data_IF_894393812434
#
_entry.id   IF_894393812434
#
_cell.length_a   1.000
_cell.length_b   1.000
_cell.length_c   1.000
_cell.angle_alpha   90.00
_cell.angle_beta   90.00
_cell.angle_gamma   90.00
#
_symmetry.space_group_name_H-M   'P 1'
#
loop_
_entity.id
_entity.type
_entity.pdbx_description
1 polymer ?
#
# COMPACT_ATOMS: atom_id res chain seq x y z
N UNK A 1 27.89 -31.12 -5.98
CA UNK A 1 26.97 -31.87 -5.14
C UNK A 1 26.37 -30.75 -4.31
N UNK A 2 25.24 -29.87 -4.46
CA UNK A 2 24.88 -28.62 -3.99
C UNK A 2 23.40 -29.26 -3.25
N UNK A 3 23.41 -29.24 -1.81
CA UNK A 3 22.06 -29.77 -1.22
C UNK A 3 21.31 -28.53 -1.45
N UNK A 4 19.99 -28.99 -1.95
CA UNK A 4 18.65 -28.18 -1.69
C UNK A 4 18.35 -28.12 -0.18
N UNK A 5 18.68 -27.09 0.69
CA UNK A 5 18.17 -26.80 2.20
C UNK A 5 16.53 -26.30 1.26
N UNK A 6 15.57 -27.26 1.89
CA UNK A 6 13.90 -27.16 1.88
C UNK A 6 13.69 -26.58 2.75
N UNK A 7 13.10 -25.03 2.89
CA UNK A 7 12.81 -23.96 3.77
C UNK A 7 11.91 -24.47 3.87
N UNK A 8 11.17 -25.04 5.01
CA UNK A 8 9.43 -25.39 5.38
C UNK A 8 9.42 -24.15 6.79
N UNK A 9 8.94 -23.67 5.90
CA UNK A 9 8.31 -22.70 6.89
C UNK A 9 7.61 -22.98 8.05
N UNK A 10 7.83 -22.60 9.03
CA UNK A 10 7.40 -22.92 10.27
C UNK A 10 5.89 -22.28 10.11
N UNK A 11 4.94 -22.83 10.64
CA UNK A 11 3.64 -22.37 10.74
C UNK A 11 3.22 -22.06 12.23
N UNK A 12 3.39 -20.31 11.61
CA UNK A 12 3.27 -19.18 12.37
C UNK A 12 1.97 -19.69 13.91
N UNK A 13 2.62 -19.29 14.99
CA UNK A 13 1.88 -19.42 16.09
C UNK A 13 1.16 -18.18 16.31
N UNK A 14 -0.28 -18.15 15.22
CA UNK A 14 -1.36 -16.65 15.16
C UNK A 14 -1.05 -15.75 17.29
N UNK A 15 -0.36 -14.79 17.23
CA UNK A 15 -0.83 -14.32 18.12
C UNK A 15 -1.76 -13.43 18.43
N UNK A 16 -2.42 -14.01 19.94
CA UNK A 16 -3.69 -13.42 20.15
C UNK A 16 -3.90 -11.63 19.38
N UNK A 17 -5.10 -11.47 19.21
CA UNK A 17 -5.04 -9.84 19.04
C UNK A 17 -5.32 -8.87 20.32
N UNK A 18 -3.68 -8.22 20.08
CA UNK A 18 -3.87 -7.10 21.15
C UNK A 18 -4.74 -5.74 21.00
N UNK A 19 -5.98 -5.77 21.32
CA UNK A 19 -6.80 -4.91 21.14
C UNK A 19 -7.88 -5.17 20.33
N UNK A 20 -8.36 -6.63 20.58
CA UNK A 20 -10.01 -6.54 19.74
C UNK A 20 -10.12 -7.24 18.67
N UNK A 21 -11.26 -7.68 17.99
CA UNK A 21 -11.04 -7.74 16.69
C UNK A 21 -11.44 -6.55 15.69
N UNK A 22 -10.74 -7.06 14.73
CA UNK A 22 -10.49 -5.72 14.14
C UNK A 22 -12.13 -5.71 12.85
N UNK A 23 -12.65 -4.39 13.28
CA UNK A 23 -14.35 -3.84 12.27
C UNK A 23 -14.16 -3.60 10.89
N UNK A 24 -13.00 -2.82 10.87
CA UNK A 24 -12.86 -1.93 9.62
C UNK A 24 -11.41 -2.10 9.10
N UNK A 25 -11.25 -2.61 7.77
CA UNK A 25 -10.03 -2.82 7.13
C UNK A 25 -9.60 -1.48 5.87
N UNK A 26 -8.53 -1.09 5.88
CA UNK A 26 -7.97 0.16 5.85
C UNK A 26 -7.28 -0.59 4.56
N UNK A 27 -7.06 -0.06 3.77
CA UNK A 27 -6.40 -0.81 2.41
C UNK A 27 -5.39 0.62 2.11
N UNK A 28 -4.36 0.16 2.07
CA UNK A 28 -3.20 0.63 1.15
C UNK A 28 -3.85 0.41 -0.35
N UNK A 29 -3.18 1.19 -1.49
CA UNK A 29 -4.12 1.01 -2.71
C UNK A 29 -2.65 0.69 -3.75
N UNK A 30 -1.93 1.68 -4.05
CA UNK A 30 -0.51 1.42 -5.26
C UNK A 30 0.01 0.14 -4.30
N UNK A 31 0.12 -0.81 -5.53
CA UNK A 31 1.11 -1.88 -5.47
C UNK A 31 0.04 -3.16 -4.28
N UNK A 32 -0.45 -2.60 -3.47
CA UNK A 32 -1.46 -3.60 -2.52
C UNK A 32 -2.69 -4.04 -3.21
N UNK A 33 -3.63 -3.24 -3.87
CA UNK A 33 -4.53 -3.01 -4.76
C UNK A 33 -4.41 -3.48 -6.42
N UNK A 34 -3.77 -2.49 -6.59
CA UNK A 34 -3.83 -2.11 -7.75
C UNK A 34 -1.70 -2.28 -8.62
N UNK A 35 -1.92 -3.42 -9.40
CA UNK A 35 -0.88 -3.64 -9.87
C UNK A 35 0.40 -2.52 -10.79
N UNK A 36 1.44 -2.28 -9.31
CA UNK A 36 2.54 -1.06 -10.02
C UNK A 36 3.66 -1.52 -11.13
N UNK A 37 3.82 -3.08 -11.41
CA UNK A 37 4.06 -3.21 -12.49
C UNK A 37 3.76 -3.53 -13.85
N UNK A 38 2.28 -3.17 -13.58
CA UNK A 38 1.87 -2.64 -14.66
C UNK A 38 2.31 -1.48 -15.70
N UNK A 39 3.56 -0.93 -15.03
CA UNK A 39 4.48 0.39 -15.88
C UNK A 39 5.91 0.33 -16.43
N UNK A 40 5.62 -1.38 -15.71
CA UNK A 40 7.21 -1.84 -16.32
C UNK A 40 7.86 -1.25 -17.19
N UNK A 41 6.61 -1.78 -18.96
CA UNK A 41 7.37 -1.67 -20.50
C UNK A 41 7.32 0.31 -20.48
N UNK A 42 6.74 1.02 -19.66
CA UNK A 42 6.87 2.40 -19.98
C UNK A 42 8.60 2.51 -19.48
N UNK A 43 8.87 2.13 -18.12
CA UNK A 43 10.59 2.56 -17.73
C UNK A 43 11.43 1.36 -18.27
N UNK A 44 11.52 0.63 -19.09
CA UNK A 44 11.99 -0.45 -19.72
C UNK A 44 12.32 0.53 -21.24
N UNK A 45 11.14 1.18 -21.99
CA UNK A 45 10.98 2.05 -22.77
C UNK A 45 12.09 3.12 -22.57
N UNK A 46 11.85 4.11 -21.51
CA UNK A 46 12.49 5.17 -21.13
C UNK A 46 14.15 4.78 -20.72
N UNK A 47 14.10 3.82 -19.70
CA UNK A 47 15.45 4.11 -19.19
C UNK A 47 16.49 2.40 -19.70
N UNK A 48 16.07 1.69 -20.37
CA UNK A 48 16.38 0.33 -21.02
C UNK A 48 16.37 -0.89 -19.84
N UNK A 49 15.70 -0.40 -18.40
CA UNK A 49 16.02 -1.26 -17.59
C UNK A 49 14.33 -0.79 -16.50
N UNK A 50 13.49 -2.21 -17.07
CA UNK A 50 12.06 -1.97 -16.04
C UNK A 50 12.49 -1.75 -14.30
N UNK A 51 13.25 -2.19 -14.05
CA UNK A 51 14.00 -2.07 -12.50
C UNK A 51 14.28 -0.43 -11.80
N UNK A 52 13.97 0.20 -12.67
CA UNK A 52 14.28 1.88 -12.35
C UNK A 52 12.99 1.90 -12.06
N UNK A 53 11.76 1.03 -11.94
CA UNK A 53 10.26 1.16 -11.88
C UNK A 53 10.27 1.87 -9.78
N UNK A 54 11.36 0.16 -9.99
CA UNK A 54 11.34 0.23 -8.25
C UNK A 54 12.29 1.18 -7.39
N UNK A 55 13.41 1.73 -7.92
CA UNK A 55 14.09 2.48 -7.60
C UNK A 55 13.30 3.57 -7.76
N UNK A 56 12.46 4.15 -8.81
CA UNK A 56 11.63 5.35 -8.63
C UNK A 56 10.61 5.59 -7.20
N UNK A 57 9.87 4.51 -7.37
CA UNK A 57 9.27 4.55 -5.61
C UNK A 57 9.73 4.36 -4.94
N UNK A 58 10.99 3.47 -4.74
CA UNK A 58 11.92 3.92 -3.54
C UNK A 58 12.17 4.76 -3.18
N UNK A 59 12.66 5.72 -3.94
CA UNK A 59 12.73 7.15 -3.42
C UNK A 59 11.47 8.16 -3.43
N UNK A 60 10.92 7.89 -4.05
CA UNK A 60 9.64 8.64 -3.86
C UNK A 60 8.50 8.12 -1.92
N UNK A 61 8.70 6.69 -2.17
CA UNK A 61 8.47 6.42 -0.44
C UNK A 61 9.65 7.13 0.76
N UNK A 62 10.60 7.25 0.24
CA UNK A 62 11.88 7.89 1.11
C UNK A 62 11.53 9.44 0.76
N UNK A 63 11.48 10.22 -0.19
CA UNK A 63 11.37 11.29 -0.07
C UNK A 63 10.15 12.10 0.59
N UNK A 64 8.71 11.64 0.08
CA UNK A 64 7.70 11.26 1.04
C UNK A 64 7.52 11.54 2.68
N UNK A 65 8.30 10.38 3.12
CA UNK A 65 8.63 10.48 4.22
C UNK A 65 9.93 11.89 4.92
N UNK A 66 10.95 11.95 3.88
CA UNK A 66 11.26 12.92 4.66
C UNK A 66 11.27 13.97 4.90
N UNK A 67 10.50 14.51 3.74
CA UNK A 67 9.44 16.20 3.18
C UNK A 67 8.79 16.00 5.21
N UNK A 68 7.90 14.86 5.22
CA UNK A 68 7.29 14.56 6.34
C UNK A 68 7.61 14.85 7.37
N UNK A 69 8.89 14.44 7.59
CA UNK A 69 10.02 14.05 9.00
C UNK A 69 10.26 15.88 9.21
N UNK A 70 10.91 16.39 7.96
CA UNK A 70 11.43 17.75 8.05
C UNK A 70 9.93 19.18 8.17
N UNK A 71 8.99 18.45 8.33
CA UNK A 71 7.98 19.49 8.60
C UNK A 71 7.27 20.66 7.34
N UNK A 72 7.64 19.75 6.47
CA UNK A 72 7.41 20.50 4.29
C UNK A 72 6.24 19.12 4.29
N UNK A 73 5.74 19.97 2.65
CA UNK A 73 4.74 18.70 2.37
C UNK A 73 4.54 19.10 0.89
N UNK A 74 4.44 18.55 0.24
CA UNK A 74 4.77 18.87 -1.52
C UNK A 74 3.67 17.62 -2.38
N UNK A 75 2.81 18.07 -3.17
CA UNK A 75 1.52 17.20 -3.45
C UNK A 75 2.55 16.13 -3.93
N UNK A 76 1.71 14.63 -4.41
CA UNK A 76 2.34 13.57 -4.06
C UNK A 76 2.59 13.23 -5.96
N UNK A 77 1.64 13.50 -6.80
CA UNK A 77 2.35 13.83 -8.00
C UNK A 77 3.03 14.90 -8.36
N UNK A 78 3.74 16.00 -7.80
CA UNK A 78 4.75 17.02 -7.95
C UNK A 78 5.74 16.30 -7.50
N UNK A 79 6.06 15.79 -6.15
CA UNK A 79 7.00 15.23 -5.78
C UNK A 79 7.42 13.91 -6.57
N UNK A 80 6.72 12.97 -7.15
CA UNK A 80 6.79 12.02 -8.27
C UNK A 80 7.83 12.44 -9.68
N UNK A 81 7.32 13.19 -10.05
CA UNK A 81 7.52 13.73 -11.25
C UNK A 81 9.31 14.53 -11.26
N UNK A 82 9.08 15.26 -9.70
CA UNK A 82 10.75 15.89 -9.65
C UNK A 82 11.73 14.46 -9.32
N UNK A 83 11.25 13.69 -8.75
CA UNK A 83 11.58 12.25 -8.55
C UNK A 83 12.32 11.41 -9.78
N UNK A 84 11.43 11.77 -10.57
CA UNK A 84 11.89 10.91 -11.57
C UNK A 84 12.62 11.24 -12.88
N UNK A 85 12.92 12.33 -12.77
CA UNK A 85 13.63 13.52 -13.57
C UNK A 85 15.20 13.21 -12.77
N UNK A 86 15.24 13.54 -11.24
CA UNK A 86 16.08 13.35 -10.45
C UNK A 86 16.73 11.67 -11.22
N UNK A 87 15.72 10.49 -10.96
CA UNK A 87 16.31 9.35 -11.21
C UNK A 87 16.71 9.28 -12.70
N UNK A 88 16.11 9.92 -13.65
CA UNK A 88 16.68 10.61 -15.10
C UNK A 88 18.48 10.83 -14.96
N UNK A 89 18.41 11.80 -14.04
CA UNK A 89 19.97 12.44 -14.37
C UNK A 89 21.02 11.50 -13.47
N UNK A 90 20.35 10.52 -12.90
CA UNK A 90 21.12 9.87 -12.15
C UNK A 90 21.97 8.25 -13.19
N UNK A 91 20.70 7.70 -13.86
CA UNK A 91 21.04 6.82 -14.70
C UNK A 91 21.47 7.47 -16.39
N UNK A 92 21.70 9.18 -16.51
CA UNK A 92 22.19 9.56 -17.89
C UNK A 92 20.75 9.56 -18.54
N UNK A 93 20.08 9.95 -18.07
CA UNK A 93 18.51 9.35 -19.48
C UNK A 93 17.86 11.21 -19.61
N UNK A 94 18.20 11.49 -20.18
CA UNK A 94 17.00 12.31 -20.35
C UNK A 94 15.19 12.16 -20.37
N UNK A 95 14.66 12.30 -19.67
CA UNK A 95 13.58 12.56 -18.96
C UNK A 95 12.53 13.41 -19.35
N UNK A 96 11.94 13.12 -20.14
CA UNK A 96 11.36 14.35 -21.32
C UNK A 96 9.49 14.89 -20.63
N UNK A 97 8.72 15.78 -21.29
CA UNK A 97 7.64 15.79 -20.27
C UNK A 97 6.67 14.96 -21.09
N UNK A 98 6.87 14.28 -21.87
CA UNK A 98 5.85 13.39 -22.69
C UNK A 98 5.70 12.34 -21.82
N UNK A 99 7.30 11.88 -21.56
CA UNK A 99 7.17 10.54 -20.16
C UNK A 99 6.81 11.05 -19.00
N UNK A 100 6.94 12.36 -18.35
CA UNK A 100 6.39 12.00 -16.86
C UNK A 100 4.59 12.38 -17.43
N UNK A 101 4.41 12.36 -18.33
CA UNK A 101 3.07 12.85 -18.58
C UNK A 101 2.08 11.37 -18.52
N UNK A 102 3.06 10.55 -19.58
CA UNK A 102 2.35 9.03 -19.71
C UNK A 102 2.60 8.63 -18.73
N UNK A 103 3.85 8.51 -17.80
CA UNK A 103 3.53 7.86 -16.28
C UNK A 103 2.70 8.55 -15.66
N UNK A 104 2.66 9.60 -14.86
CA UNK A 104 1.44 9.98 -14.98
C UNK A 104 -0.11 9.42 -14.69
N UNK A 105 -0.31 9.44 -16.19
CA UNK A 105 -1.59 8.66 -16.97
C UNK A 105 -1.62 7.17 -16.49
N UNK A 106 -0.71 6.85 -16.77
CA UNK A 106 -0.34 5.17 -16.47
C UNK A 106 -0.73 5.14 -15.33
N UNK A 107 -0.05 5.97 -13.71
CA UNK A 107 -0.64 5.68 -12.52
C UNK A 107 -2.19 5.72 -12.34
N UNK A 108 -2.82 6.81 -12.89
CA UNK A 108 -4.29 6.80 -12.74
C UNK A 108 -4.87 5.58 -13.36
N UNK A 109 -4.55 4.81 -13.92
CA UNK A 109 -5.23 3.48 -15.49
C UNK A 109 -4.69 2.19 -14.39
N UNK A 110 -3.66 1.99 -13.74
CA UNK A 110 -3.29 0.33 -13.49
C UNK A 110 -4.51 -0.07 -13.17
N UNK A 111 -4.16 -1.56 -13.44
CA UNK A 111 -5.47 -2.60 -13.23
C UNK A 111 -5.32 -3.06 -11.69
N UNK A 112 -6.38 -3.74 -10.96
CA UNK A 112 -6.25 -4.37 -10.01
C UNK A 112 -5.51 -5.68 -10.27
N UNK A 113 -4.37 -6.46 -9.27
CA UNK A 113 -4.42 -7.37 -9.34
C UNK A 113 -5.51 -8.54 -9.30
N UNK A 114 -5.23 -9.47 -9.71
CA UNK A 114 -6.53 -10.28 -10.65
C UNK A 114 -7.00 -11.42 -9.01
N UNK A 115 -6.29 -11.29 -7.93
CA UNK A 115 -6.77 -11.77 -6.69
C UNK A 115 -7.87 -10.88 -6.05
N UNK A 116 -7.76 -9.23 -6.26
CA UNK A 116 -8.08 -8.47 -5.36
C UNK A 116 -9.81 -8.95 -6.09
N UNK A 117 -10.29 -8.35 -6.29
CA UNK A 117 -11.98 -8.72 -6.22
C UNK A 117 -12.47 -9.67 -5.40
N UNK A 118 -11.95 -10.67 -6.11
CA UNK A 118 -11.97 -12.50 -5.15
C UNK A 118 -12.18 -11.77 -3.29
N UNK A 119 -10.61 -11.75 -3.00
CA UNK A 119 -10.87 -11.23 -1.51
C UNK A 119 -11.88 -10.18 -0.88
N UNK A 120 -12.01 -9.24 -1.70
CA UNK A 120 -12.60 -7.56 -1.60
C UNK A 120 -14.09 -8.49 -0.92
N UNK A 121 -14.44 -8.84 -2.44
CA UNK A 121 -15.86 -9.83 -1.79
C UNK A 121 -16.27 -10.21 -0.66
N UNK A 122 -15.22 -11.36 -0.24
CA UNK A 122 -15.36 -12.51 0.54
C UNK A 122 -15.27 -11.56 2.13
N UNK A 123 -14.51 -10.66 1.91
CA UNK A 123 -14.23 -9.60 3.46
C UNK A 123 -15.60 -8.84 3.93
N UNK A 124 -15.86 -8.48 2.48
CA UNK A 124 -17.66 -7.68 2.45
C UNK A 124 -18.58 -8.59 2.87
N UNK A 125 -18.66 -9.67 2.18
CA UNK A 125 -19.71 -10.93 2.83
C UNK A 125 -19.17 -10.97 3.59
N UNK A 126 -17.95 -10.97 4.49
CA UNK A 126 -17.96 -11.71 6.00
C UNK A 126 -18.40 -10.03 7.20
N UNK A 127 -19.39 -9.37 6.71
CA UNK A 127 -19.26 -8.18 7.33
C UNK A 127 -18.43 -6.94 7.67
N UNK A 128 -17.16 -7.34 6.87
CA UNK A 128 -16.17 -6.55 7.57
C UNK A 128 -16.66 -5.03 6.57
N UNK A 129 -16.56 -3.86 7.51
CA UNK A 129 -16.23 -2.02 6.67
C UNK A 129 -14.68 -2.10 6.10
N UNK A 130 -14.79 -1.81 4.51
CA UNK A 130 -13.96 -1.72 4.36
C UNK A 130 -13.72 -0.21 3.60
N UNK A 131 -12.43 0.32 3.38
CA UNK A 131 -12.09 2.00 3.59
C UNK A 131 -10.57 1.74 2.97
N UNK A 132 -10.10 3.32 2.54
CA UNK A 132 -9.11 2.88 1.80
C UNK A 132 -7.97 4.03 2.02
N UNK A 133 -6.75 4.06 2.20
CA UNK A 133 -5.79 5.11 2.61
C UNK A 133 -5.10 5.16 2.14
N UNK A 134 -4.79 6.35 1.50
CA UNK A 134 -3.25 6.07 -0.06
C UNK A 134 -3.01 7.54 0.31
N UNK A 135 -1.55 7.33 -0.37
CA UNK A 135 -0.45 8.86 -0.35
C UNK A 135 -0.77 9.50 -1.62
N UNK A 136 -1.64 8.58 -2.12
CA UNK A 136 -1.95 9.83 -3.84
C UNK A 136 -3.22 10.36 -3.43
N UNK A 137 -3.22 11.43 -4.06
CA UNK A 137 -4.21 12.70 -3.99
C UNK A 137 -5.35 12.18 -4.38
N UNK A 138 -6.78 12.65 -4.65
CA UNK A 138 -7.88 12.83 -5.03
C UNK A 138 -7.80 12.92 -6.48
N UNK A 139 -8.46 12.56 -7.62
CA UNK A 139 -8.31 12.99 -8.98
C UNK A 139 -9.43 13.93 -9.14
N UNK A 140 -9.60 15.33 -8.59
CA UNK A 140 -10.86 15.77 -8.79
C UNK A 140 -11.62 16.12 -10.03
N UNK A 141 -10.44 16.03 -11.38
CA UNK A 141 -10.81 16.08 -12.88
C UNK A 141 -11.30 15.09 -13.61
N UNK A 142 -11.65 13.84 -12.79
CA UNK A 142 -11.59 12.61 -13.37
C UNK A 142 -11.44 10.94 -12.42
N UNK A 143 -12.15 9.98 -13.09
CA UNK A 143 -11.92 9.09 -12.34
C UNK A 143 -10.39 8.60 -11.59
N UNK A 144 -10.92 8.03 -10.39
CA UNK A 144 -9.87 8.13 -9.37
C UNK A 144 -9.27 6.34 -9.65
N UNK A 145 -7.97 6.20 -9.35
CA UNK A 145 -7.37 4.88 -9.95
C UNK A 145 -8.85 3.52 -9.16
N UNK A 146 -9.31 3.57 -8.10
CA UNK A 146 -9.68 2.52 -7.90
C UNK A 146 -11.45 2.83 -8.71
N UNK A 147 -11.76 3.61 -9.15
CA UNK A 147 -12.75 3.89 -10.23
C UNK A 147 -12.20 2.75 -11.57
N UNK A 148 -11.10 3.00 -11.99
CA UNK A 148 -10.45 2.66 -13.17
C UNK A 148 -10.27 1.27 -12.88
N UNK A 149 -10.01 0.96 -11.81
CA UNK A 149 -9.70 -0.48 -11.70
C UNK A 149 -11.15 -1.37 -11.48
N UNK A 150 -11.98 -0.34 -11.20
CA UNK A 150 -13.71 -1.40 -11.16
C UNK A 150 -13.93 -1.57 -9.54
N UNK A 151 -12.91 -1.15 -8.57
CA UNK A 151 -12.55 -1.33 -7.18
C UNK A 151 -13.47 -0.68 -5.89
N UNK A 152 -14.03 0.41 -6.35
CA UNK A 152 -14.36 1.53 -5.66
C UNK A 152 -15.82 1.09 -5.28
N UNK A 153 -16.48 0.22 -6.04
CA UNK A 153 -17.88 -0.03 -5.27
C UNK A 153 -17.31 -0.95 -4.02
N UNK A 154 -16.75 -1.61 -3.82
CA UNK A 154 -16.04 -2.31 -2.52
C UNK A 154 -15.80 -1.43 -1.36
N UNK A 155 -15.68 -0.53 -1.37
CA UNK A 155 -15.45 0.95 -0.44
C UNK A 155 -16.56 1.72 0.06
N UNK A 156 -16.58 1.67 1.79
CA UNK A 156 -17.55 2.61 2.08
C UNK A 156 -16.93 4.43 1.86
N UNK A 157 -15.54 4.08 1.93
CA UNK A 157 -14.44 5.59 1.98
C UNK A 157 -13.28 5.51 1.52
N UNK A 158 -12.97 6.58 0.41
CA UNK A 158 -11.61 6.46 0.12
C UNK A 158 -10.54 7.99 0.90
N UNK A 159 -10.34 7.40 1.65
CA UNK A 159 -8.90 8.61 2.41
C UNK A 159 -7.86 9.38 1.44
N UNK A 160 -7.29 10.13 1.69
CA UNK A 160 -5.97 10.51 1.35
C UNK A 160 -5.60 11.32 2.38
N UNK A 161 -4.04 11.09 2.05
CA UNK A 161 -3.50 12.18 3.10
C UNK A 161 -3.35 13.44 3.20
N UNK A 162 -4.30 14.24 1.67
CA UNK A 162 -4.30 15.73 1.48
C UNK A 162 -4.74 16.92 2.92
N UNK A 163 -5.72 16.51 3.64
CA UNK A 163 -6.41 17.35 4.78
C UNK A 163 -4.78 17.14 5.69
N UNK A 164 -4.24 16.10 6.06
CA UNK A 164 -3.18 15.67 7.23
C UNK A 164 -1.74 16.55 6.65
N UNK A 165 -1.75 16.54 5.22
CA UNK A 165 -0.29 17.31 4.70
C UNK A 165 0.74 16.42 5.12
N UNK A 166 0.53 15.23 5.54
CA UNK A 166 2.18 14.38 6.18
C UNK A 166 1.57 13.12 5.21
N UNK A 167 2.77 12.34 5.00
CA UNK A 167 2.62 11.06 4.41
C UNK A 167 2.65 10.01 5.33
N UNK A 168 2.43 8.67 4.59
CA UNK A 168 1.84 7.74 5.67
C UNK A 168 3.68 7.12 5.78
N UNK A 169 4.40 6.99 6.68
CA UNK A 169 3.68 6.49 8.18
C UNK A 169 3.43 6.81 9.23
N UNK A 170 3.44 8.26 9.00
CA UNK A 170 3.09 9.29 9.93
C UNK A 170 1.85 9.03 10.97
N UNK A 171 1.73 9.14 12.21
CA UNK A 171 0.42 8.68 12.83
C UNK A 171 -0.73 8.97 12.94
N UNK A 172 -0.49 10.56 12.43
CA UNK A 172 -1.80 11.48 11.92
C UNK A 172 -2.67 10.73 11.07
N UNK A 173 -2.07 10.30 10.22
CA UNK A 173 -2.44 9.92 8.68
C UNK A 173 -3.02 8.92 9.44
N UNK A 174 -2.87 7.71 9.99
CA UNK A 174 -4.18 6.42 10.53
C UNK A 174 -4.96 7.32 11.57
N UNK A 175 -4.71 7.93 12.45
CA UNK A 175 -5.52 8.90 13.37
C UNK A 175 -6.82 9.60 12.49
N UNK A 176 -6.52 9.96 11.33
CA UNK A 176 -7.89 10.63 10.28
C UNK A 176 -9.11 9.96 10.56
N UNK A 177 -8.11 8.02 9.59
CA UNK A 177 -9.08 7.77 9.57
C UNK A 177 -9.90 6.82 10.77
N UNK A 178 -9.79 6.72 11.82
CA UNK A 178 -10.18 6.34 12.89
C UNK A 178 -11.31 7.17 13.59
N UNK A 179 -10.38 8.20 13.29
CA UNK A 179 -11.54 9.79 13.81
C UNK A 179 -12.81 9.97 12.94
N UNK A 180 -12.61 10.05 11.29
CA UNK A 180 -13.77 10.09 10.71
C UNK A 180 -14.54 8.89 10.54
N UNK A 181 -14.02 7.69 10.89
CA UNK A 181 -14.97 6.78 11.02
C UNK A 181 -15.76 6.65 12.36
N UNK A 182 -15.11 7.37 13.28
CA UNK A 182 -15.77 7.40 14.57
C UNK A 182 -15.58 6.00 15.57
N UNK A 183 -14.11 5.19 15.25
CA UNK A 183 -14.05 4.00 15.91
C UNK A 183 -12.66 4.45 16.40
N UNK A 184 -12.39 3.33 17.52
CA UNK A 184 -11.19 2.76 18.32
C UNK A 184 -10.42 2.85 17.62
N UNK A 185 -9.06 3.75 17.04
CA UNK A 185 -7.55 2.79 16.02
C UNK A 185 -7.25 0.76 16.68
N UNK A 186 -7.94 0.79 17.56
CA UNK A 186 -7.76 -0.86 18.14
C UNK A 186 -8.73 -1.98 17.03
N UNK A 187 -9.66 -1.14 16.59
CA UNK A 187 -10.66 -1.36 16.05
C UNK A 187 -10.42 -1.60 14.25
N UNK A 188 -9.19 -1.15 14.37
CA UNK A 188 -8.50 -1.09 12.55
C UNK A 188 -7.31 -1.86 12.45
N UNK A 189 -7.75 -2.61 11.27
CA UNK A 189 -6.62 -3.38 10.68
C UNK A 189 -6.27 -2.63 9.14
N UNK A 190 -4.74 -2.26 9.23
CA UNK A 190 -4.10 -1.95 7.86
C UNK A 190 -4.13 -3.05 7.01
N UNK A 191 -4.17 -2.98 5.58
CA UNK A 191 -3.59 -4.29 4.70
C UNK A 191 -3.30 -3.49 4.24
N UNK A 192 -1.91 -3.79 3.78
CA UNK A 192 -1.03 -3.15 2.80
C UNK A 192 0.42 -4.76 2.79
N UNK A 193 0.80 -3.87 1.37
CA UNK A 193 2.16 -4.66 0.77
C UNK A 193 3.34 -4.37 1.48
N UNK A 194 3.56 -3.20 2.24
CA UNK A 194 4.44 -2.28 2.47
C UNK A 194 4.36 -2.48 3.90
N UNK A 195 6.30 -3.06 4.21
CA UNK A 195 6.39 -3.21 5.89
C UNK A 195 6.03 -1.58 6.69
N UNK A 196 6.43 -1.20 5.92
CA UNK A 196 6.26 0.72 6.37
C UNK A 196 5.24 0.85 6.63
N UNK A 197 4.40 0.75 6.35
CA UNK A 197 2.88 0.95 6.14
C UNK A 197 2.25 0.43 7.68
N UNK A 198 2.27 -1.11 7.24
CA UNK A 198 2.13 -1.78 8.65
C UNK A 198 2.65 -1.45 9.85
N UNK A 199 3.66 -1.13 10.12
CA UNK A 199 4.64 -0.26 11.22
C UNK A 199 4.02 0.77 11.51
N UNK A 200 3.74 1.80 10.80
CA UNK A 200 3.14 3.09 10.54
C UNK A 200 1.93 3.31 11.82
N UNK A 201 0.68 2.23 11.04
CA UNK A 201 -0.41 1.46 11.51
C UNK A 201 -0.08 0.67 12.49
N UNK A 202 0.23 -0.06 12.79
CA UNK A 202 0.63 -0.66 14.46
C UNK A 202 1.24 0.30 15.43
N UNK A 203 2.03 1.22 15.01
CA UNK A 203 2.78 2.56 15.87
C UNK A 203 1.40 3.53 16.21
N UNK A 204 0.21 3.51 15.33
CA UNK A 204 -1.24 4.43 15.47
C UNK A 204 -2.16 3.56 16.02
N UNK A 205 -1.77 2.18 16.67
CA UNK A 205 -2.60 1.73 17.04
C UNK A 205 -3.68 0.61 16.70
N UNK A 206 -3.79 0.27 15.43
CA UNK A 206 -4.21 -0.85 14.29
C UNK A 206 -3.21 -1.97 14.57
N UNK A 207 -3.89 -2.81 14.13
CA UNK A 207 -3.52 -4.13 13.80
C UNK A 207 -2.92 -4.09 11.73
N UNK A 208 -2.44 -4.89 11.65
CA UNK A 208 -1.46 -4.96 10.53
C UNK A 208 -1.89 -6.13 9.64
N UNK A 209 -2.38 -6.39 8.39
CA UNK A 209 -1.56 -7.39 7.48
C UNK A 209 -1.13 -7.37 6.26
N UNK A 210 0.02 -8.19 6.36
CA UNK A 210 0.76 -7.81 5.06
C UNK A 210 0.12 -8.68 4.10
N UNK A 211 0.15 -8.42 2.71
CA UNK A 211 0.09 -9.15 1.54
C UNK A 211 1.50 -9.35 0.70
N UNK A 212 2.28 -10.26 1.02
CA UNK A 212 3.61 -10.11 0.14
C UNK A 212 3.55 -10.31 -1.75
N UNK A 213 3.32 -9.09 -1.55
CA UNK A 213 3.42 -9.01 -3.60
C UNK A 213 4.95 -9.16 -4.08
N UNK A 214 4.72 -9.11 -5.32
CA UNK A 214 6.45 -9.35 -5.67
C UNK A 214 7.30 -8.18 -5.02
N UNK A 215 8.16 -8.51 -5.02
CA UNK A 215 9.28 -7.34 -4.60
C UNK A 215 8.96 -6.87 -3.09
N UNK A 216 7.75 -7.54 -2.49
CA UNK A 216 7.91 -7.06 -0.91
C UNK A 216 7.51 -8.51 -0.36
N UNK A 217 8.41 -8.25 1.32
CA UNK A 217 8.74 -9.00 2.12
C UNK A 217 8.57 -8.63 3.59
N UNK A 218 8.26 -9.75 4.60
CA UNK A 218 8.10 -9.27 5.72
C UNK A 218 9.53 -8.68 6.40
N UNK A 219 9.54 -7.89 7.37
CA UNK A 219 10.89 -7.61 7.76
C UNK A 219 11.60 -8.13 8.73
N UNK A 220 12.22 -8.77 9.11
CA UNK A 220 12.52 -10.25 10.61
C UNK A 220 13.68 -9.11 11.34
N UNK A 221 12.94 -7.81 11.89
CA UNK A 221 13.88 -6.95 13.07
C UNK A 221 12.55 -7.24 14.38
N UNK A 222 13.39 -8.06 15.38
CA UNK A 222 12.42 -8.11 16.30
C UNK A 222 11.68 -7.28 17.45
N UNK A 223 12.85 -6.07 17.22
CA UNK A 223 11.95 -5.18 18.44
C UNK A 223 10.93 -4.28 17.56
N UNK A 224 10.63 -4.42 16.01
CA UNK A 224 9.99 -3.67 15.70
C UNK A 224 8.70 -4.52 15.62
N UNK A 225 7.26 -3.46 15.63
CA UNK A 225 6.19 -4.22 15.28
C UNK A 225 5.67 -5.30 14.23
N UNK A 226 5.56 -6.48 14.08
CA UNK A 226 5.13 -7.30 13.02
C UNK A 226 4.01 -7.63 12.75
N UNK A 227 3.51 -7.90 11.38
CA UNK A 227 2.03 -7.70 11.11
C UNK A 227 1.71 -9.25 11.51
N UNK A 228 0.45 -8.71 12.55
CA UNK A 228 -0.40 -9.74 12.81
C UNK A 228 -0.96 -10.62 12.15
N UNK A 229 -1.20 -10.61 10.54
CA UNK A 229 -1.44 -11.80 9.53
C UNK A 229 -0.77 -11.31 8.13
N UNK A 230 0.21 -12.37 7.75
CA UNK A 230 0.72 -12.56 6.68
C UNK A 230 0.54 -13.67 5.61
N UNK A 231 0.46 -13.12 4.43
CA UNK A 231 -0.58 -13.86 3.24
C UNK A 231 -0.08 -13.48 1.71
N UNK A 232 0.14 -14.51 0.61
CA UNK A 232 0.95 -14.36 -0.59
C UNK A 232 -0.12 -13.58 -1.26
N UNK A 233 -1.26 -13.52 -1.00
CA UNK A 233 -2.68 -12.57 -1.84
C UNK A 233 -3.78 -12.55 -1.16
N UNK A 234 -4.39 -11.31 -1.69
CA UNK A 234 -5.94 -11.09 -0.75
C UNK A 234 -6.90 -12.23 -0.25
N UNK A 235 -7.34 -13.04 -1.16
CA UNK A 235 -8.15 -14.24 -1.02
C UNK A 235 -7.34 -15.30 0.92
N UNK A 236 -6.09 -15.75 0.78
CA UNK A 236 -5.70 -16.11 1.56
C UNK A 236 -5.04 -14.77 3.01
N UNK A 237 -5.30 -13.65 2.85
CA UNK A 237 -5.29 -13.30 3.93
C UNK A 237 -6.92 -12.96 4.73
N UNK A 238 -7.42 -12.80 3.41
CA UNK A 238 -9.20 -12.46 3.75
C UNK A 238 -9.70 -14.02 5.01
N UNK A 239 -9.14 -15.52 4.21
CA UNK A 239 -9.17 -16.41 4.74
C UNK A 239 -8.54 -16.11 6.64
N UNK A 240 -7.49 -15.56 6.52
CA UNK A 240 -7.27 -15.26 7.92
C UNK A 240 -8.00 -14.69 9.01
N UNK A 241 -8.73 -13.90 8.25
CA UNK A 241 -9.57 -12.76 8.68
C UNK A 241 -10.63 -13.54 9.84
N UNK A 242 -11.23 -14.29 8.19
CA UNK A 242 -12.47 -14.64 8.67
C UNK A 242 -12.38 -15.75 9.18
N UNK A 243 -11.43 -16.79 9.79
CA UNK A 243 -11.53 -17.63 10.43
C UNK A 243 -11.19 -16.80 12.06
N UNK A 244 -10.39 -15.61 12.19
CA UNK A 244 -10.05 -15.37 13.51
C UNK A 244 -11.38 -14.46 14.06
N UNK A 245 -12.07 -14.49 13.26
CA UNK A 245 -13.75 -13.75 13.31
C UNK A 245 -14.86 -14.73 13.65
N UNK A 246 -15.27 -15.52 13.98
CA UNK A 246 -15.49 -16.67 14.20
C UNK A 246 -15.21 -17.16 15.56
N UNK A 247 -16.39 -17.08 16.60
CA UNK A 247 -16.27 -17.53 17.81
C UNK A 247 -15.93 -19.12 17.66
#
# INVERSE_FOLDING_TARGET
MMNHHNLTTPAGSGGEWIGGEPRVLVFDVNETLIDFESMNPIFERIFGDKRVLREWLGHLIMYSMTITLSGLYEGYFTLGQGLLKMVGEIHGVHVTDGDVKEIGQAMLTMPAHPDVEQGLTRLKDAGFRLVTLTNSPANPGGPSPLEHAGLAPFFERQFTIETVRAYKPAPQVYHLVAQELAVPPSTCCMIACHVWDTVGAQSAGYTAGLITRPGNAPLPVDSLPRPNLIAPDLPGLADQLIRRRRP
#
